data_IF_477293893501
#
_entry.id   IF_477293893501
#
_cell.length_a   1.000
_cell.length_b   1.000
_cell.length_c   1.000
_cell.angle_alpha   90.00
_cell.angle_beta   90.00
_cell.angle_gamma   90.00
#
_symmetry.space_group_name_H-M   'P 1'
#
loop_
_entity.id
_entity.type
_entity.pdbx_description
1 polymer ?
#
# COMPACT_ATOMS: atom_id res chain seq x y z
N UNK A 1 2.17 17.71 -8.71
CA UNK A 1 1.68 16.22 -8.21
C UNK A 1 1.38 15.25 -8.95
N UNK A 2 1.66 14.06 -9.43
CA UNK A 2 1.04 13.32 -10.01
C UNK A 2 -0.04 12.43 -9.32
N UNK A 3 -0.92 11.65 -9.61
CA UNK A 3 -1.79 10.72 -8.77
C UNK A 3 -0.59 9.93 -8.26
N UNK A 4 -0.21 9.42 -8.90
CA UNK A 4 1.02 8.60 -7.60
C UNK A 4 1.38 8.95 -6.64
N UNK A 5 1.59 10.02 -6.66
CA UNK A 5 2.77 10.73 -5.64
C UNK A 5 1.70 11.18 -4.72
N UNK A 6 0.44 11.99 -5.14
CA UNK A 6 -0.76 12.11 -3.76
C UNK A 6 -1.56 10.95 -3.68
N UNK A 7 -1.29 9.56 -3.93
CA UNK A 7 -1.91 8.44 -3.38
C UNK A 7 -1.16 7.62 -2.45
N UNK A 8 0.55 8.00 -2.52
CA UNK A 8 1.53 7.29 -1.97
C UNK A 8 1.84 8.45 -0.99
N UNK A 9 1.43 9.31 -0.60
CA UNK A 9 1.18 10.68 0.68
C UNK A 9 0.50 10.08 1.35
N UNK A 10 -0.44 9.12 0.73
CA UNK A 10 -1.95 8.72 1.99
C UNK A 10 -1.75 7.56 2.27
N UNK A 11 -0.82 6.79 1.87
CA UNK A 11 -0.52 5.25 2.36
C UNK A 11 -0.54 5.12 4.33
N UNK A 12 -1.29 4.87 4.40
CA UNK A 12 -1.00 4.30 6.04
C UNK A 12 -0.79 2.65 6.04
N UNK A 13 -0.07 2.24 6.86
CA UNK A 13 -0.13 0.99 7.23
C UNK A 13 -1.22 -0.25 7.19
N UNK A 14 -2.60 0.42 7.56
CA UNK A 14 -3.84 0.20 7.71
C UNK A 14 -4.14 0.03 6.28
N UNK A 15 -4.04 1.20 5.65
CA UNK A 15 -4.40 1.30 4.09
C UNK A 15 -3.61 -0.08 3.50
N UNK A 16 -2.73 -0.13 3.43
CA UNK A 16 -1.73 -0.73 2.77
C UNK A 16 -2.17 -2.46 2.87
N UNK A 17 -2.54 -2.48 4.21
CA UNK A 17 -3.01 -4.18 4.85
C UNK A 17 -3.92 -4.39 4.07
N UNK A 18 -5.45 -3.43 4.08
CA UNK A 18 -6.72 -3.95 3.93
C UNK A 18 -6.76 -3.86 2.14
N UNK A 19 -5.83 -3.08 1.78
CA UNK A 19 -5.72 -3.21 0.04
C UNK A 19 -5.38 -4.52 -0.24
N UNK A 20 -3.80 -4.43 0.72
CA UNK A 20 -2.99 -6.00 0.18
C UNK A 20 -4.32 -7.64 0.60
N UNK A 21 -5.25 -7.45 1.45
CA UNK A 21 -5.92 -8.54 1.73
C UNK A 21 -7.21 -8.53 1.06
N UNK A 22 -7.79 -7.30 0.08
CA UNK A 22 -8.37 -7.33 -0.69
C UNK A 22 -8.07 -8.25 -2.37
N UNK A 23 -6.81 -7.90 -2.09
CA UNK A 23 -6.18 -8.46 -3.28
C UNK A 23 -5.61 -9.92 -3.21
N UNK A 24 -5.83 -10.52 -2.15
CA UNK A 24 -5.05 -11.32 -1.69
C UNK A 24 -3.67 -11.97 -1.39
N UNK A 25 -3.31 -10.52 -2.01
CA UNK A 25 -1.55 -10.41 -1.66
C UNK A 25 -1.16 -10.82 -0.20
N UNK A 26 0.20 -11.49 -0.29
CA UNK A 26 0.49 -11.71 1.00
C UNK A 26 1.51 -11.13 1.54
N UNK A 27 2.43 -11.14 2.85
CA UNK A 27 3.42 -10.23 3.17
C UNK A 27 4.87 -10.79 1.90
N UNK A 28 4.95 -12.18 1.79
CA UNK A 28 6.07 -12.37 0.72
C UNK A 28 6.02 -11.93 -0.93
N UNK A 29 4.24 -11.38 -1.32
CA UNK A 29 4.57 -10.65 -2.15
C UNK A 29 4.70 -9.44 -2.51
N UNK A 30 4.74 -8.66 -1.45
CA UNK A 30 4.84 -7.38 -0.67
C UNK A 30 6.46 -7.74 -0.84
N UNK A 31 6.98 -8.52 0.34
CA UNK A 31 8.26 -8.47 0.43
C UNK A 31 9.39 -8.79 -0.97
N UNK A 32 8.71 -9.47 -2.08
CA UNK A 32 9.55 -9.71 -3.11
C UNK A 32 9.12 -8.27 -3.68
N UNK A 33 8.28 -7.84 -4.45
CA UNK A 33 8.14 -6.52 -4.85
C UNK A 33 9.07 -5.18 -4.23
N UNK A 34 9.28 -5.32 -2.79
CA UNK A 34 9.80 -4.28 -2.37
C UNK A 34 11.02 -4.37 -1.67
N UNK A 35 11.77 -5.70 -2.22
CA UNK A 35 13.12 -6.47 -1.93
C UNK A 35 13.39 -6.40 -0.58
N UNK A 36 12.53 -6.82 -0.07
CA UNK A 36 12.63 -6.86 1.73
C UNK A 36 12.71 -8.18 2.33
N UNK A 37 12.77 -8.28 3.63
CA UNK A 37 12.06 -9.77 4.16
C UNK A 37 10.61 -9.60 4.75
N UNK A 38 9.81 -10.65 4.89
CA UNK A 38 8.21 -10.38 4.87
C UNK A 38 8.44 -9.65 6.44
N UNK A 39 8.94 -10.06 7.54
CA UNK A 39 9.05 -9.92 8.78
C UNK A 39 9.99 -7.80 8.31
N UNK A 40 10.15 -7.75 7.76
CA UNK A 40 10.10 -5.84 7.24
C UNK A 40 9.06 -5.11 6.89
N UNK A 41 8.34 -6.10 6.03
CA UNK A 41 7.04 -5.58 5.18
C UNK A 41 5.80 -5.56 7.04
N UNK A 42 5.97 -6.52 8.00
CA UNK A 42 5.18 -7.04 9.11
C UNK A 42 5.57 -5.36 10.34
N UNK A 43 6.72 -5.32 10.56
CA UNK A 43 6.98 -4.10 11.02
C UNK A 43 7.06 -2.76 10.29
N UNK A 44 7.14 -2.38 8.97
CA UNK A 44 6.75 -1.35 8.73
C UNK A 44 5.44 -1.16 8.27
N UNK A 45 4.09 -2.17 8.54
CA UNK A 45 3.00 -2.17 8.43
C UNK A 45 2.48 -1.47 9.80
N UNK A 46 3.13 -2.31 10.81
CA UNK A 46 3.17 -1.43 12.11
C UNK A 46 3.05 -0.59 12.68
N UNK A 47 4.08 0.46 11.96
CA UNK A 47 4.41 1.87 12.01
C UNK A 47 3.57 2.33 11.28
N UNK A 48 1.97 2.53 11.38
CA UNK A 48 1.07 3.20 10.26
C UNK A 48 1.66 3.11 8.91
N UNK A 49 2.05 2.74 8.61
CA UNK A 49 2.78 2.43 6.90
C UNK A 49 4.05 4.25 6.45
N UNK A 50 3.91 4.61 7.59
CA UNK A 50 5.08 5.43 7.73
C UNK A 50 6.53 4.70 7.82
N UNK A 51 6.57 3.69 8.19
CA UNK A 51 7.76 2.79 8.07
C UNK A 51 8.23 2.67 6.15
N UNK A 52 7.24 2.68 5.80
CA UNK A 52 7.45 2.70 4.06
C UNK A 52 8.16 4.04 3.45
N UNK A 53 9.30 4.00 2.86
CA UNK A 53 9.91 5.75 2.20
C UNK A 53 9.00 5.61 1.35
N UNK A 54 8.80 7.06 0.47
CA UNK A 54 7.81 7.50 -0.66
C UNK A 54 8.01 6.66 -2.21
N UNK A 55 9.66 5.80 -1.77
CA UNK A 55 9.61 5.42 -3.45
C UNK A 55 8.74 3.62 -3.01
N UNK A 56 8.97 3.09 -1.56
CA UNK A 56 8.51 2.09 -1.23
C UNK A 56 6.85 1.87 -1.51
N UNK A 57 6.36 2.94 -1.05
CA UNK A 57 4.70 3.15 -1.25
C UNK A 57 4.51 3.44 -2.76
N UNK A 58 5.82 4.16 -3.64
CA UNK A 58 4.96 4.02 -5.19
C UNK A 58 5.12 2.27 -5.82
N UNK A 59 6.02 1.61 -5.23
CA UNK A 59 6.43 0.43 -5.41
C UNK A 59 5.31 -0.10 -5.33
N UNK A 60 4.76 -0.14 -4.12
CA UNK A 60 3.31 -0.91 -3.73
C UNK A 60 2.50 -0.44 -4.79
N UNK A 61 2.08 0.74 -4.60
CA UNK A 61 0.75 1.02 -6.13
C UNK A 61 1.19 0.51 -7.49
N UNK A 62 2.30 0.55 -7.73
CA UNK A 62 2.55 0.00 -8.79
C UNK A 62 2.30 -1.92 -8.96
N UNK A 63 2.49 -2.08 -7.94
CA UNK A 63 1.98 -4.07 -7.42
C UNK A 63 0.50 -4.01 -7.50
N UNK A 64 0.05 -2.84 -7.53
CA UNK A 64 -1.69 -3.16 -7.30
C UNK A 64 -1.88 -3.05 -8.39
N UNK A 65 -1.46 -1.84 -9.02
CA UNK A 65 -1.57 -1.93 -10.68
C UNK A 65 -1.21 -2.88 -11.61
N UNK A 66 -0.46 -4.39 -11.17
CA UNK A 66 0.10 -5.30 -11.49
C UNK A 66 -0.87 -6.49 -11.79
N UNK A 67 -1.83 -6.28 -10.30
CA UNK A 67 -2.85 -6.86 -10.15
C UNK A 67 -4.28 -6.42 -10.81
N UNK A 68 -4.43 -5.35 -11.61
CA UNK A 68 -5.82 -5.08 -12.28
C UNK A 68 -6.40 -4.08 -11.77
N UNK A 69 -5.60 -3.20 -10.57
CA UNK A 69 -6.15 -2.45 -9.90
C UNK A 69 -5.82 -0.72 -10.33
N UNK A 70 -6.51 0.16 -11.10
CA UNK A 70 -6.05 1.82 -11.46
C UNK A 70 -6.26 2.71 -10.47
N UNK A 71 -5.57 3.51 -10.59
CA UNK A 71 -5.63 5.18 -9.53
C UNK A 71 -6.66 5.08 -8.96
N UNK A 72 -8.11 5.29 -9.85
CA UNK A 72 -8.70 5.82 -9.44
C UNK A 72 -9.81 5.00 -8.48
N UNK A 73 -9.41 2.97 -8.67
CA UNK A 73 -10.15 2.72 -7.84
C UNK A 73 -9.41 2.71 -6.18
N UNK A 74 -8.16 2.84 -6.06
CA UNK A 74 -7.04 2.41 -4.95
C UNK A 74 -7.50 4.17 -4.68
N UNK A 75 -7.65 5.12 -5.59
CA UNK A 75 -8.18 6.71 -4.38
C UNK A 75 -9.66 6.26 -3.56
N UNK A 76 -10.59 5.13 -4.35
CA UNK A 76 -12.25 4.99 -3.87
C UNK A 76 -11.48 4.35 -2.72
N UNK A 77 -10.92 3.57 -2.63
CA UNK A 77 -10.48 2.32 -1.74
C UNK A 77 -9.73 3.11 -0.40
N UNK A 78 -8.91 4.11 -0.60
CA UNK A 78 -8.19 5.02 0.40
C UNK A 78 -9.32 5.82 1.19
N UNK A 79 -10.25 6.61 0.25
CA UNK A 79 -11.63 7.23 0.94
C UNK A 79 -12.86 6.31 1.48
N UNK A 80 -12.29 5.38 1.31
CA UNK A 80 -13.28 4.34 2.39
C UNK A 80 -12.70 3.77 3.59
N UNK A 81 -11.69 3.05 3.31
CA UNK A 81 -10.49 3.17 4.54
C UNK A 81 -10.54 4.33 5.54
N UNK A 82 -10.28 5.57 5.21
CA UNK A 82 -10.41 6.55 6.02
C UNK A 82 -11.48 7.20 6.86
N UNK A 83 -12.35 6.83 5.57
CA UNK A 83 -14.08 7.45 6.31
C UNK A 83 -14.45 6.12 7.44
N UNK A 84 -13.81 5.04 7.85
CA UNK A 84 -14.21 3.92 8.81
C UNK A 84 -13.17 4.10 9.94
N UNK A 85 -12.25 4.43 9.36
CA UNK A 85 -10.81 4.28 10.67
C UNK A 85 -10.53 5.53 11.07
N UNK A 86 -10.93 6.80 10.12
CA UNK A 86 -10.17 8.00 10.19
C UNK A 86 -10.83 9.42 10.92
#
# INVERSE_FOLDING_TARGET
>A
MSQTDFIASQLTGEAITKINQLLGLTYYDVAYRLACSPSNVNYHLGVRGNGFSASQRRSLIELWKDNGVENTEIILLLNLINRVYG
#
